data_IF_694200344222
#
_entry.id   IF_694200344222
#
_cell.length_a   1.000
_cell.length_b   1.000
_cell.length_c   1.000
_cell.angle_alpha   90.00
_cell.angle_beta   90.00
_cell.angle_gamma   90.00
#
_symmetry.space_group_name_H-M   'P 1'
#
loop_
_entity.id
_entity.type
_entity.pdbx_description
1 polymer ?
#
# COMPACT_ATOMS: atom_id res chain seq x y z
N UNK A 1 3.19 31.72 -40.08
CA UNK A 1 3.09 32.06 -39.14
C UNK A 1 2.30 33.01 -38.94
N UNK A 2 0.77 32.41 -39.10
CA UNK A 2 0.14 31.14 -38.41
C UNK A 2 -1.49 31.83 -38.41
N UNK A 3 -2.42 30.53 -37.68
CA UNK A 3 -3.58 30.44 -37.39
C UNK A 3 -4.33 29.54 -38.35
N UNK A 4 -4.49 28.81 -37.17
CA UNK A 4 -6.16 27.93 -37.85
C UNK A 4 -7.48 28.36 -38.47
N UNK A 5 -7.99 27.97 -38.86
CA UNK A 5 -9.90 28.29 -39.15
C UNK A 5 -10.63 26.89 -38.90
N UNK A 6 -11.15 27.38 -37.56
CA UNK A 6 -12.06 26.19 -37.33
C UNK A 6 -13.69 26.74 -37.46
N UNK A 7 -14.50 25.87 -37.91
CA UNK A 7 -15.77 26.24 -37.86
C UNK A 7 -16.66 26.27 -39.16
N UNK A 8 -17.85 25.24 -39.45
CA UNK A 8 -19.12 25.58 -39.60
C UNK A 8 -19.67 25.88 -41.21
N UNK A 9 -20.07 24.77 -41.67
CA UNK A 9 -21.59 23.91 -41.83
C UNK A 9 -22.33 24.87 -42.72
N UNK A 10 -22.97 24.21 -44.26
CA UNK A 10 -24.26 24.45 -44.10
C UNK A 10 -24.73 23.30 -45.11
N UNK A 11 -25.87 23.06 -44.70
CA UNK A 11 -26.92 21.92 -45.35
C UNK A 11 -27.62 22.15 -46.54
N UNK A 12 -27.77 21.03 -47.27
CA UNK A 12 -28.28 21.04 -48.27
C UNK A 12 -29.07 19.45 -48.79
N UNK A 13 -30.08 19.52 -48.56
CA UNK A 13 -31.48 18.22 -49.14
C UNK A 13 -31.59 18.87 -50.24
N UNK A 14 -31.77 17.89 -51.43
CA UNK A 14 -32.82 18.02 -52.47
C UNK A 14 -32.81 16.48 -53.18
N UNK A 15 -34.43 16.13 -53.38
CA UNK A 15 -34.71 15.18 -53.56
C UNK A 15 -34.72 15.06 -55.07
N UNK A 16 -34.34 14.39 -56.41
CA UNK A 16 -35.30 14.02 -57.65
C UNK A 16 -34.64 12.51 -58.01
N UNK A 17 -36.06 11.78 -58.46
CA UNK A 17 -35.82 10.46 -58.85
C UNK A 17 -35.74 9.98 -60.33
N UNK A 18 -35.14 8.97 -60.67
CA UNK A 18 -35.36 8.02 -61.43
C UNK A 18 -34.34 7.45 -61.46
N UNK A 19 -34.84 6.06 -62.44
CA UNK A 19 -33.84 4.77 -63.14
C UNK A 19 -33.25 3.59 -62.35
N UNK A 20 -34.28 2.41 -62.30
CA UNK A 20 -33.71 1.09 -62.29
C UNK A 20 -32.93 0.70 -62.92
N UNK A 21 -31.33 -0.10 -61.73
CA UNK A 21 -31.12 -1.12 -62.55
C UNK A 21 -31.12 -2.44 -61.27
N UNK A 22 -31.87 -3.54 -61.50
CA UNK A 22 -31.94 -4.68 -61.02
C UNK A 22 -30.52 -5.31 -60.60
N UNK A 23 -29.73 -5.41 -59.35
CA UNK A 23 -28.96 -6.35 -59.48
C UNK A 23 -29.15 -7.41 -57.96
N UNK A 24 -29.63 -8.49 -58.45
CA UNK A 24 -30.00 -9.58 -56.91
C UNK A 24 -28.62 -8.61 -55.60
N UNK A 25 -30.10 -8.62 -54.61
CA UNK A 25 -29.16 -8.13 -53.37
C UNK A 25 -28.80 -9.96 -52.87
N UNK A 26 -27.60 -9.96 -53.33
CA UNK A 26 -27.26 -11.17 -52.38
C UNK A 26 -27.66 -11.50 -50.68
N UNK A 27 -27.96 -12.39 -50.73
CA UNK A 27 -28.47 -12.87 -49.38
C UNK A 27 -27.45 -12.74 -48.29
N UNK A 28 -27.77 -11.64 -47.64
CA UNK A 28 -26.93 -11.60 -46.12
C UNK A 28 -26.75 -13.00 -45.24
N UNK A 29 -25.72 -13.84 -45.07
CA UNK A 29 -25.65 -14.97 -44.30
C UNK A 29 -25.82 -14.32 -42.99
N UNK A 30 -27.02 -15.07 -42.11
CA UNK A 30 -27.40 -14.51 -40.99
C UNK A 30 -26.41 -14.70 -39.86
N UNK A 31 -25.18 -15.21 -40.05
CA UNK A 31 -24.03 -15.24 -39.70
C UNK A 31 -23.52 -13.69 -39.52
N UNK A 32 -24.12 -12.56 -40.47
CA UNK A 32 -23.47 -11.45 -40.09
C UNK A 32 -24.25 -10.95 -39.13
N UNK A 33 -25.28 -11.07 -38.60
CA UNK A 33 -26.33 -10.59 -37.34
C UNK A 33 -25.85 -11.07 -35.84
N UNK A 34 -24.84 -12.04 -35.92
CA UNK A 34 -24.47 -12.21 -34.55
C UNK A 34 -23.45 -11.29 -33.87
N UNK A 35 -23.60 -10.30 -33.84
CA UNK A 35 -23.60 -9.36 -32.80
C UNK A 35 -22.84 -10.23 -31.46
N UNK A 36 -21.75 -10.95 -31.64
CA UNK A 36 -21.16 -11.52 -30.24
C UNK A 36 -21.41 -10.36 -29.57
N UNK A 37 -22.78 -10.20 -28.90
CA UNK A 37 -22.31 -10.02 -27.46
C UNK A 37 -21.03 -10.33 -26.81
N UNK A 38 -20.10 -9.75 -26.65
CA UNK A 38 -18.94 -10.37 -25.31
C UNK A 38 -19.55 -9.80 -24.52
N UNK A 39 -20.22 -10.91 -23.69
CA UNK A 39 -20.83 -10.40 -22.48
C UNK A 39 -19.34 -10.31 -21.64
N UNK A 40 -19.19 -9.14 -21.18
CA UNK A 40 -18.16 -8.53 -20.29
C UNK A 40 -19.40 -8.68 -19.28
N UNK A 41 -19.63 -9.99 -18.70
CA UNK A 41 -19.63 -10.34 -17.18
C UNK A 41 -18.95 -9.47 -16.74
N UNK A 42 -19.48 -8.74 -16.16
CA UNK A 42 -18.97 -8.02 -14.58
C UNK A 42 -19.08 -9.13 -13.60
N UNK A 43 -18.25 -9.82 -14.07
CA UNK A 43 -17.50 -10.64 -12.65
C UNK A 43 -17.34 -9.56 -11.58
N UNK A 44 -18.68 -9.69 -10.94
CA UNK A 44 -18.07 -9.63 -9.84
C UNK A 44 -17.27 -10.44 -8.84
N UNK A 45 -16.27 -10.64 -9.49
CA UNK A 45 -15.03 -11.13 -8.63
C UNK A 45 -15.27 -10.09 -7.25
N UNK A 46 -15.00 -10.82 -6.06
CA UNK A 46 -14.42 -10.70 -4.83
C UNK A 46 -13.08 -9.89 -5.28
N UNK A 47 -12.87 -8.81 -6.04
CA UNK A 47 -11.38 -8.49 -5.99
C UNK A 47 -10.84 -8.62 -4.49
N UNK A 48 -10.06 -9.30 -4.15
CA UNK A 48 -9.92 -9.04 -2.45
C UNK A 48 -8.78 -7.80 -2.88
N UNK A 49 -9.44 -6.90 -2.05
CA UNK A 49 -9.34 -5.91 -1.60
C UNK A 49 -7.53 -5.58 -1.69
N UNK A 50 -7.11 -5.09 -2.59
CA UNK A 50 -5.62 -5.26 -2.98
C UNK A 50 -5.07 -4.48 -1.73
N UNK A 51 -3.73 -5.10 -1.28
CA UNK A 51 -3.17 -4.95 0.20
C UNK A 51 -3.07 -3.88 0.21
N UNK A 52 -4.45 -2.84 1.23
CA UNK A 52 -3.86 -1.73 1.66
C UNK A 52 -2.06 -1.63 1.87
N UNK A 53 -1.23 -1.04 1.08
CA UNK A 53 0.06 -0.98 0.82
C UNK A 53 0.66 -0.03 1.65
N UNK A 54 0.37 0.18 2.95
CA UNK A 54 0.24 1.22 3.67
C UNK A 54 -0.46 0.93 5.14
N UNK A 55 -1.26 0.55 5.17
CA UNK A 55 -1.96 0.15 6.59
C UNK A 55 -1.06 -0.02 7.87
N UNK A 56 -2.06 -0.29 8.73
CA UNK A 56 -1.12 -0.61 9.98
C UNK A 56 -0.46 -1.86 10.40
N UNK A 57 -0.72 -2.88 9.38
CA UNK A 57 -0.02 -4.05 9.40
C UNK A 57 1.28 -3.96 8.74
N UNK A 58 1.93 -2.99 7.96
CA UNK A 58 3.16 -2.88 7.22
C UNK A 58 4.03 -2.85 8.75
N UNK A 59 3.11 -1.85 9.64
CA UNK A 59 3.99 -1.58 10.83
C UNK A 59 4.18 -2.49 12.14
N UNK A 60 3.41 -3.63 11.91
CA UNK A 60 3.40 -4.63 13.02
C UNK A 60 3.86 -6.09 11.79
N UNK A 61 4.03 -5.95 10.70
CA UNK A 61 5.34 -6.91 10.14
C UNK A 61 6.41 -6.45 9.99
N UNK A 62 6.52 -5.13 10.62
CA UNK A 62 8.67 -4.97 11.06
C UNK A 62 8.68 -5.09 12.51
N UNK A 63 7.59 -4.84 13.44
CA UNK A 63 7.62 -5.37 14.82
C UNK A 63 8.12 -6.58 14.74
N UNK A 64 7.25 -7.97 14.25
CA UNK A 64 7.01 -8.92 14.57
C UNK A 64 8.10 -9.62 13.51
N UNK A 65 9.21 -8.64 13.07
CA UNK A 65 10.71 -9.97 12.82
C UNK A 65 11.23 -9.93 13.59
N UNK A 66 12.14 -10.94 13.96
CA UNK A 66 12.90 -11.50 14.97
C UNK A 66 14.35 -10.66 14.37
N UNK A 67 15.34 -10.08 15.30
CA UNK A 67 16.36 -9.40 14.51
C UNK A 67 17.48 -10.35 15.88
N UNK A 68 17.36 -11.50 16.36
CA UNK A 68 18.64 -12.29 16.94
C UNK A 68 19.59 -12.63 16.53
N UNK A 69 19.03 -13.64 14.77
CA UNK A 69 19.93 -13.96 14.22
C UNK A 69 20.72 -13.09 13.21
N UNK A 70 20.28 -11.60 12.96
CA UNK A 70 21.17 -10.69 12.22
C UNK A 70 21.93 -10.19 13.36
N UNK A 71 21.62 -10.10 14.46
CA UNK A 71 22.88 -9.63 15.63
C UNK A 71 23.60 -10.70 15.97
N UNK A 72 23.33 -11.86 16.32
CA UNK A 72 24.15 -13.09 16.36
C UNK A 72 25.23 -13.24 14.93
N UNK A 73 25.01 -13.16 13.89
CA UNK A 73 25.82 -13.13 12.47
C UNK A 73 26.79 -11.84 12.40
N UNK A 74 25.85 -10.66 12.61
CA UNK A 74 27.03 -9.38 12.80
C UNK A 74 27.76 -9.33 13.95
N UNK A 75 27.61 -10.12 14.99
CA UNK A 75 29.15 -10.34 15.88
C UNK A 75 30.79 -11.31 15.62
N UNK A 76 29.90 -12.25 15.11
CA UNK A 76 30.63 -13.28 14.63
C UNK A 76 31.63 -12.35 12.93
N UNK A 77 31.15 -11.75 12.43
CA UNK A 77 31.36 -10.87 11.47
C UNK A 77 32.80 -9.93 12.29
N UNK A 78 31.73 -8.63 13.00
CA UNK A 78 32.32 -7.84 13.68
C UNK A 78 32.57 -7.58 15.29
N UNK A 79 32.80 -8.21 16.08
CA UNK A 79 32.69 -8.55 17.20
C UNK A 79 32.98 -6.69 18.24
N UNK A 80 32.54 -5.76 17.94
CA UNK A 80 33.02 -4.40 18.70
C UNK A 80 31.60 -4.17 18.66
N UNK A 81 32.02 -3.13 20.25
CA UNK A 81 30.90 -2.20 20.67
C UNK A 81 30.17 -1.12 19.73
N UNK A 82 31.23 -0.81 19.22
CA UNK A 82 30.49 0.45 17.97
C UNK A 82 29.95 -0.11 16.99
N UNK A 83 30.25 -1.24 16.38
CA UNK A 83 28.87 -1.92 15.37
C UNK A 83 27.71 -2.78 15.61
N UNK A 84 27.89 -3.21 16.98
CA UNK A 84 26.64 -3.12 18.14
C UNK A 84 25.93 -1.64 18.10
N UNK A 85 26.62 -0.92 18.18
CA UNK A 85 25.63 0.59 18.42
C UNK A 85 25.38 1.43 17.41
N UNK A 86 25.93 1.33 16.26
CA UNK A 86 25.48 1.49 15.11
C UNK A 86 24.16 0.75 14.31
N UNK A 87 23.74 -0.42 14.52
CA UNK A 87 22.90 -1.43 14.16
C UNK A 87 21.95 -0.77 15.09
N UNK A 88 22.16 -1.20 16.08
CA UNK A 88 20.82 -0.35 17.09
C UNK A 88 20.79 0.78 16.37
N UNK A 89 20.89 2.01 16.23
CA UNK A 89 20.55 3.17 15.51
C UNK A 89 20.27 3.28 14.44
N UNK A 90 20.42 2.42 13.29
CA UNK A 90 19.65 1.39 12.48
C UNK A 90 18.72 1.00 12.29
N UNK A 91 18.35 0.05 13.26
CA UNK A 91 16.89 -0.50 13.74
C UNK A 91 16.11 0.60 14.33
N UNK A 92 16.62 1.58 15.03
CA UNK A 92 15.67 2.65 15.41
C UNK A 92 15.20 3.43 14.35
N UNK A 93 16.03 3.77 13.31
CA UNK A 93 15.51 4.92 12.35
C UNK A 93 14.83 4.01 11.33
N UNK A 94 14.55 2.22 11.09
CA UNK A 94 13.90 1.71 10.54
C UNK A 94 12.36 1.70 11.10
N UNK A 95 12.70 2.07 12.06
CA UNK A 95 11.20 1.84 13.09
C UNK A 95 10.31 3.11 12.84
N UNK A 96 11.33 4.27 12.85
CA UNK A 96 11.09 5.61 12.76
C UNK A 96 10.20 5.79 11.54
N UNK A 97 11.00 5.61 10.51
CA UNK A 97 10.10 5.35 9.32
C UNK A 97 9.68 4.36 8.47
N UNK A 98 9.39 3.23 9.15
CA UNK A 98 7.70 2.78 9.38
C UNK A 98 6.84 3.05 10.09
N UNK A 99 6.91 3.67 11.12
CA UNK A 99 5.88 4.64 11.90
C UNK A 99 5.63 5.78 10.85
N UNK A 100 6.68 6.75 10.32
CA UNK A 100 6.20 7.52 9.76
C UNK A 100 5.36 7.10 8.20
N UNK A 101 5.78 6.07 7.46
CA UNK A 101 4.99 5.90 6.40
C UNK A 101 3.61 5.49 6.97
N UNK A 102 3.10 4.57 7.79
CA UNK A 102 1.67 4.68 8.46
C UNK A 102 0.74 5.65 8.69
N UNK A 103 2.11 6.59 9.33
CA UNK A 103 1.05 8.22 9.65
C UNK A 103 0.73 8.77 8.98
N UNK A 104 1.51 9.14 7.52
CA UNK A 104 1.21 9.53 6.37
C UNK A 104 -0.02 9.04 5.41
N UNK A 105 0.58 7.31 5.70
CA UNK A 105 -0.89 6.68 5.08
C UNK A 105 -1.86 7.31 5.34
N UNK A 106 -2.63 7.33 6.77
CA UNK A 106 -3.49 7.32 7.66
C UNK A 106 -4.23 8.92 7.97
N UNK A 107 -3.16 10.03 7.91
CA UNK A 107 -3.34 10.99 7.79
C UNK A 107 -4.06 11.82 6.19
N UNK A 108 -3.66 11.23 5.23
CA UNK A 108 -4.01 11.53 3.86
C UNK A 108 -5.61 10.72 3.92
N UNK A 109 -5.69 9.47 4.10
CA UNK A 109 -6.85 8.92 4.11
C UNK A 109 -8.03 9.51 5.10
N UNK A 110 -7.90 9.93 6.00
CA UNK A 110 -8.52 10.69 6.73
C UNK A 110 -9.00 12.27 6.30
N UNK A 111 -8.06 12.56 5.64
CA UNK A 111 -8.13 13.95 4.59
C UNK A 111 -9.23 13.29 3.58
N UNK A 112 -8.87 12.68 3.20
CA UNK A 112 -9.61 12.12 1.70
C UNK A 112 -11.13 11.71 2.06
N UNK A 113 -11.24 11.01 3.10
CA UNK A 113 -12.69 10.10 4.19
C UNK A 113 -13.54 11.68 4.32
N UNK A 114 -13.09 12.62 5.16
CA UNK A 114 -13.20 13.59 5.37
C UNK A 114 -14.16 14.98 4.07
N UNK A 115 -13.35 14.70 3.66
CA UNK A 115 -13.83 15.58 2.04
C UNK A 115 -15.09 14.67 1.44
N UNK A 116 -15.28 13.08 1.28
CA UNK A 116 -16.20 12.63 1.13
C UNK A 116 -17.10 12.68 1.65
N UNK A 117 -17.05 12.70 3.10
CA UNK A 117 -17.93 12.55 3.97
C UNK A 117 -18.75 13.94 3.97
N UNK A 118 -18.35 15.34 3.46
CA UNK A 118 -18.73 16.80 3.49
C UNK A 118 -19.34 16.75 1.37
N UNK A 119 -18.68 16.08 0.57
CA UNK A 119 -19.30 16.08 -0.47
C UNK A 119 -20.73 15.30 -0.37
N UNK A 120 -20.84 13.93 0.51
CA UNK A 120 -22.15 12.88 0.38
C UNK A 120 -23.20 13.70 1.34
N UNK A 121 -22.89 14.17 1.98
CA UNK A 121 -23.68 15.11 2.83
C UNK A 121 -24.42 15.71 2.45
N UNK A 122 -23.50 16.61 1.50
CA UNK A 122 -24.80 18.01 0.63
C UNK A 122 -25.23 17.69 -0.49
N UNK A 123 -25.13 16.09 -0.65
CA UNK A 123 -25.71 15.17 -1.94
C UNK A 123 -27.39 14.19 -1.01
N UNK A 124 -27.09 14.07 -0.05
CA UNK A 124 -28.18 13.43 0.97
C UNK A 124 -27.86 11.84 1.02
N UNK A 125 -26.88 11.83 0.35
CA UNK A 125 -26.59 10.20 0.94
C UNK A 125 -25.87 9.39 2.02
N UNK A 126 -27.18 9.87 2.79
CA UNK A 126 -26.99 9.53 4.32
C UNK A 126 -26.29 8.36 4.64
N UNK A 127 -26.98 7.07 4.00
CA UNK A 127 -26.38 5.88 4.32
C UNK A 127 -24.59 5.26 3.79
N UNK A 128 -24.19 6.59 2.62
CA UNK A 128 -22.82 6.71 2.73
C UNK A 128 -21.79 7.09 3.50
N UNK A 129 -22.52 8.73 4.16
CA UNK A 129 -21.93 9.25 4.93
C UNK A 129 -21.83 8.57 6.43
N UNK A 130 -22.95 7.30 6.14
CA UNK A 130 -22.76 6.88 7.63
C UNK A 130 -21.61 5.60 7.82
N UNK A 131 -21.69 4.76 6.65
CA UNK A 131 -20.40 3.97 6.36
C UNK A 131 -18.84 4.74 6.24
N UNK A 132 -19.29 6.19 5.79
CA UNK A 132 -17.74 6.69 5.93
C UNK A 132 -17.37 7.30 7.03
N UNK A 133 -18.17 6.91 7.79
CA UNK A 133 -17.84 7.77 8.97
C UNK A 133 -17.44 6.71 9.91
N UNK A 134 -18.04 5.62 10.02
CA UNK A 134 -17.59 4.09 10.60
C UNK A 134 -15.71 3.84 10.37
N UNK A 135 -15.52 3.80 8.71
CA UNK A 135 -14.46 4.00 8.43
C UNK A 135 -13.17 5.01 8.53
N UNK A 136 -13.91 6.17 8.97
CA UNK A 136 -13.14 7.21 9.82
C UNK A 136 -12.70 7.20 11.15
N UNK A 137 -13.40 6.62 11.65
CA UNK A 137 -13.36 6.07 13.57
C UNK A 137 -12.65 5.15 13.10
N UNK A 138 -12.50 4.03 12.49
CA UNK A 138 -11.67 2.85 12.47
C UNK A 138 -10.34 3.45 12.00
N UNK A 139 -10.13 4.23 11.45
CA UNK A 139 -8.72 5.06 11.09
C UNK A 139 -7.93 5.62 11.73
N UNK A 140 -8.99 6.57 12.50
CA UNK A 140 -8.38 7.37 13.90
C UNK A 140 -8.40 6.51 14.81
N UNK A 141 -8.89 5.37 15.19
CA UNK A 141 -8.17 4.77 16.22
C UNK A 141 -6.45 4.00 15.64
N UNK A 142 -6.61 3.23 14.48
CA UNK A 142 -5.37 2.86 13.99
C UNK A 142 -4.12 3.98 14.41
N UNK A 143 -4.38 5.14 13.24
CA UNK A 143 -3.44 6.85 14.26
C UNK A 143 -3.46 6.57 15.57
N UNK A 144 -4.25 6.26 16.48
CA UNK A 144 -3.86 6.67 17.81
C UNK A 144 -3.05 5.67 18.52
N UNK A 145 -3.38 4.16 17.44
CA UNK A 145 -2.20 3.06 17.99
C UNK A 145 -1.02 3.51 17.60
N UNK A 146 -0.60 3.57 16.22
CA UNK A 146 0.46 3.94 15.66
C UNK A 146 1.42 5.34 16.87
N UNK A 147 0.69 6.22 17.12
CA UNK A 147 1.28 7.51 17.82
C UNK A 147 1.74 6.99 19.49
N UNK A 148 0.82 5.93 20.01
CA UNK A 148 1.10 5.44 21.04
C UNK A 148 2.51 4.13 20.65
N UNK A 149 2.59 3.97 19.71
CA UNK A 149 4.17 3.35 19.58
C UNK A 149 4.78 3.66 19.37
N UNK A 150 4.82 5.28 18.89
CA UNK A 150 5.62 6.21 18.08
C UNK A 150 6.42 7.36 19.69
N UNK A 151 5.29 7.19 20.71
CA UNK A 151 5.79 7.80 22.06
C UNK A 151 6.51 6.58 22.88
N UNK A 152 5.76 5.16 22.72
CA UNK A 152 6.60 3.99 23.67
C UNK A 152 8.27 3.80 23.06
N UNK A 153 8.37 4.17 21.63
CA UNK A 153 9.77 3.71 20.81
C UNK A 153 10.66 5.01 21.42
N UNK A 154 10.34 6.31 21.47
CA UNK A 154 10.75 7.36 22.17
C UNK A 154 11.75 7.14 23.74
N UNK A 155 11.20 6.63 24.01
CA UNK A 155 11.42 6.62 25.91
C UNK A 155 11.85 4.72 25.75
N UNK A 156 12.28 4.34 24.84
CA UNK A 156 12.82 3.01 25.11
C UNK A 156 11.99 1.98 25.02
N UNK A 157 10.28 1.83 25.13
CA UNK A 157 9.60 1.22 25.46
C UNK A 157 8.84 0.45 24.96
N UNK A 158 8.01 -0.26 25.00
CA UNK A 158 6.92 -0.89 24.84
C UNK A 158 7.15 -2.11 24.09
N UNK A 159 6.07 -2.10 22.36
CA UNK A 159 6.62 -3.18 21.67
C UNK A 159 7.66 -2.64 20.49
N UNK A 160 7.56 -1.27 20.19
CA UNK A 160 9.05 -1.06 19.26
C UNK A 160 10.13 -1.14 19.89
N UNK A 161 10.11 -1.31 21.38
CA UNK A 161 12.00 -1.41 21.92
C UNK A 161 12.33 -3.03 21.57
N UNK A 162 11.13 -4.00 21.92
CA UNK A 162 11.54 -5.25 21.16
C UNK A 162 12.44 -6.02 20.12
N UNK A 163 12.47 -5.28 19.07
CA UNK A 163 13.33 -5.28 17.95
C UNK A 163 14.64 -4.74 18.21
N UNK A 164 15.21 -3.60 19.03
CA UNK A 164 16.41 -3.36 19.71
C UNK A 164 17.03 -4.27 20.93
N UNK A 165 15.95 -5.17 21.76
CA UNK A 165 16.15 -5.95 22.46
C UNK A 165 16.81 -7.47 22.00
N UNK A 166 15.89 -7.72 20.81
CA UNK A 166 16.03 -9.31 20.18
C UNK A 166 17.40 -9.12 19.23
N UNK A 167 17.99 -8.28 18.74
CA UNK A 167 19.11 -7.54 18.02
C UNK A 167 19.94 -7.78 19.42
N UNK A 168 20.25 -7.35 20.22
CA UNK A 168 21.26 -6.74 21.18
C UNK A 168 21.25 -8.56 21.73
N UNK A 169 20.08 -9.13 21.95
CA UNK A 169 20.71 -10.38 22.54
C UNK A 169 20.95 -11.42 21.72
N UNK A 170 20.88 -11.51 20.23
CA UNK A 170 21.26 -12.17 18.91
C UNK A 170 23.10 -11.38 18.92
N UNK A 171 23.46 -10.54 19.25
CA UNK A 171 24.73 -9.41 19.06
C UNK A 171 25.92 -10.26 20.54
N UNK A 172 25.03 -10.39 21.74
CA UNK A 172 25.41 -10.93 22.93
C UNK A 172 25.71 -12.69 22.89
N UNK A 173 25.05 -13.21 22.04
CA UNK A 173 25.32 -14.47 22.17
C UNK A 173 26.37 -14.82 21.20
N UNK A 174 26.49 -14.23 19.85
CA UNK A 174 27.68 -14.15 19.22
C UNK A 174 28.93 -13.73 19.68
N UNK A 175 28.89 -12.99 20.14
CA UNK A 175 30.14 -12.52 21.44
C UNK A 175 30.59 -13.56 21.76
N UNK A 176 29.61 -14.55 22.78
CA UNK A 176 29.87 -15.71 24.10
C UNK A 176 30.24 -17.01 22.68
N UNK A 177 29.67 -17.31 22.24
CA UNK A 177 30.35 -18.51 21.45
C UNK A 177 31.45 -18.00 20.57
N UNK A 178 32.01 -16.66 20.05
CA UNK A 178 33.41 -16.66 19.92
C UNK A 178 34.24 -16.98 21.25
N UNK A 179 34.04 -16.31 22.32
CA UNK A 179 34.66 -16.52 23.33
C UNK A 179 34.70 -17.94 23.91
N UNK A 180 33.54 -18.60 23.78
CA UNK A 180 33.77 -20.46 23.94
C UNK A 180 34.97 -20.56 23.34
N UNK A 181 34.64 -20.29 21.93
CA UNK A 181 35.59 -21.06 20.98
C UNK A 181 36.88 -21.07 21.34
N UNK A 182 37.56 -19.75 21.62
CA UNK A 182 39.03 -19.22 22.33
C UNK A 182 39.13 -20.08 23.33
N UNK A 183 38.08 -20.02 24.20
CA UNK A 183 38.42 -20.63 25.71
C UNK A 183 38.91 -22.26 25.29
N UNK A 184 38.05 -23.05 24.14
CA UNK A 184 37.85 -24.54 23.92
C UNK A 184 39.14 -24.72 23.55
N UNK A 185 39.27 -23.64 22.36
CA UNK A 185 40.70 -24.16 21.57
C UNK A 185 42.31 -23.65 21.91
N UNK A 186 42.27 -22.93 23.41
CA UNK A 186 43.03 -23.24 24.36
C UNK A 186 43.60 -23.91 25.20
N UNK A 187 42.94 -24.98 24.87
CA UNK A 187 43.70 -26.01 26.71
C UNK A 187 43.33 -27.57 25.35
N UNK A 188 44.75 -26.78 24.49
CA UNK A 188 45.64 -27.55 24.15
C UNK A 188 46.98 -27.20 23.72
#
# INVERSE_FOLDING_TARGET
>A
MGLFNIFNRERLNGHDQSMTVERPLADIPETTFIEKETVHQEQNEDKPAAPLNGGIHVLYDFLDKNYESKGYNDALINPDTTHLEQNVIALKNDLERSIRKVKTFYEDFIRQINFHIASRSRSGMIDTVEELTVKKEIAESHIKQVKEIEEQAKVNEGVGHGIVISYTRGFRNGLAAISGHIILNKNF
#
